data_IF_832199760404
#
_entry.id   IF_832199760404
#
_cell.length_a   1.000
_cell.length_b   1.000
_cell.length_c   1.000
_cell.angle_alpha   90.00
_cell.angle_beta   90.00
_cell.angle_gamma   90.00
#
_symmetry.space_group_name_H-M   'P 1'
#
loop_
_entity.id
_entity.type
_entity.pdbx_description
1 polymer ?
#
# COMPACT_ATOMS: atom_id res chain seq x y z
N UNK A 1 31.86 -17.16 -0.19
CA UNK A 1 30.39 -17.96 0.08
C UNK A 1 29.97 -16.04 0.59
N UNK A 2 29.41 -15.40 -0.72
CA UNK A 2 28.65 -13.98 -0.69
C UNK A 2 27.46 -14.43 -0.02
N UNK A 3 26.99 -13.37 1.17
CA UNK A 3 26.06 -13.12 1.70
C UNK A 3 24.31 -13.68 0.87
N UNK A 4 23.85 -14.90 1.20
CA UNK A 4 22.59 -14.78 0.50
C UNK A 4 21.92 -13.93 0.64
N UNK A 5 21.45 -13.36 -1.07
CA UNK A 5 21.21 -11.84 -1.09
C UNK A 5 19.42 -12.40 -0.98
N UNK A 6 19.11 -11.67 0.17
CA UNK A 6 17.44 -11.81 0.33
C UNK A 6 16.57 -11.72 -1.23
N UNK A 7 15.70 -12.88 -0.87
CA UNK A 7 15.21 -13.25 -1.99
C UNK A 7 14.00 -11.99 -1.78
N UNK A 8 14.11 -10.86 -2.88
CA UNK A 8 13.08 -9.91 -3.09
C UNK A 8 11.29 -10.46 -3.66
N UNK A 9 10.01 -10.19 -2.39
CA UNK A 9 9.21 -10.86 -2.54
C UNK A 9 8.43 -10.48 -4.08
N UNK A 10 8.73 -9.57 -4.60
CA UNK A 10 8.68 -9.58 -6.25
C UNK A 10 9.12 -10.71 -6.53
N UNK A 11 9.95 -11.08 -6.46
CA UNK A 11 10.43 -12.40 -7.16
C UNK A 11 10.18 -13.41 -7.15
N UNK A 12 9.62 -13.55 -5.39
CA UNK A 12 9.17 -14.79 -5.31
C UNK A 12 7.99 -15.23 -5.74
N UNK A 13 7.38 -14.08 -5.72
CA UNK A 13 5.43 -13.91 -6.04
C UNK A 13 5.22 -14.20 -7.58
N UNK A 14 6.29 -13.77 -8.72
CA UNK A 14 6.95 -13.75 -9.63
C UNK A 14 6.80 -15.25 -10.43
N UNK A 15 7.86 -15.94 -9.14
CA UNK A 15 8.22 -17.05 -9.82
C UNK A 15 7.13 -18.39 -9.49
N UNK A 16 6.42 -17.29 -8.33
CA UNK A 16 5.15 -18.65 -7.89
C UNK A 16 3.81 -18.90 -9.22
N UNK A 17 3.71 -17.60 -9.14
CA UNK A 17 2.85 -17.31 -10.41
C UNK A 17 3.15 -17.74 -11.88
N UNK A 18 4.79 -18.11 -12.52
CA UNK A 18 4.82 -18.72 -13.74
C UNK A 18 5.02 -20.32 -13.39
N UNK A 19 5.42 -20.45 -12.15
CA UNK A 19 4.93 -22.04 -11.93
C UNK A 19 3.62 -22.58 -11.40
N UNK A 20 2.79 -21.44 -11.49
CA UNK A 20 0.96 -22.23 -11.42
C UNK A 20 0.86 -21.80 -12.66
N UNK A 21 1.65 -21.65 -13.87
CA UNK A 21 0.98 -20.75 -15.45
C UNK A 21 0.31 -20.00 -15.52
N UNK A 22 0.77 -18.91 -14.64
CA UNK A 22 0.16 -17.66 -15.00
C UNK A 22 1.59 -16.54 -15.21
N UNK A 23 0.80 -16.34 -17.03
CA UNK A 23 1.86 -14.74 -17.49
C UNK A 23 1.71 -13.60 -16.43
N UNK A 24 3.11 -13.25 -15.67
CA UNK A 24 3.20 -12.49 -15.62
C UNK A 24 4.59 -11.57 -15.70
N UNK A 25 4.52 -10.17 -15.59
CA UNK A 25 5.92 -9.21 -15.95
C UNK A 25 6.16 -8.98 -14.47
N UNK A 26 7.75 -8.61 -14.40
CA UNK A 26 8.06 -8.07 -13.15
C UNK A 26 8.43 -6.45 -13.30
N UNK A 27 8.10 -5.13 -12.41
CA UNK A 27 8.50 -3.84 -12.34
C UNK A 27 9.03 -3.28 -11.11
N UNK A 28 10.25 -3.80 -10.75
CA UNK A 28 11.05 -3.79 -9.35
C UNK A 28 12.70 -3.38 -10.18
N UNK A 29 13.57 -2.95 -8.76
CA UNK A 29 14.90 -2.92 -8.96
C UNK A 29 15.85 -3.82 -9.66
N UNK A 30 15.22 -5.09 -9.30
CA UNK A 30 16.40 -6.03 -9.48
C UNK A 30 16.64 -6.19 -11.30
N UNK A 31 14.85 -6.00 -12.36
CA UNK A 31 14.80 -5.89 -13.52
C UNK A 31 16.01 -4.70 -14.13
N UNK A 32 16.19 -5.32 -15.56
CA UNK A 32 17.02 -4.81 -15.86
C UNK A 32 16.16 -2.72 -16.82
N UNK A 33 16.80 -1.94 -16.88
CA UNK A 33 16.18 -0.86 -17.18
C UNK A 33 15.76 -1.03 -18.98
N UNK A 34 16.16 -1.74 -19.75
CA UNK A 34 15.87 -2.02 -21.08
C UNK A 34 14.11 -3.10 -20.66
N UNK A 35 14.79 -4.00 -19.93
CA UNK A 35 13.68 -5.13 -19.57
C UNK A 35 12.64 -4.65 -18.95
N UNK A 36 12.23 -3.60 -18.33
CA UNK A 36 11.70 -2.92 -17.45
C UNK A 36 10.80 -1.98 -18.68
N UNK A 37 11.03 -1.23 -19.65
CA UNK A 37 10.70 -0.54 -20.48
C UNK A 37 9.41 -1.84 -21.47
N UNK A 38 10.37 -2.88 -21.93
CA UNK A 38 9.92 -3.70 -22.61
C UNK A 38 8.42 -4.67 -21.75
N UNK A 39 8.54 -4.57 -20.58
CA UNK A 39 7.71 -5.20 -19.49
C UNK A 39 6.54 -4.41 -19.70
N UNK A 40 6.70 -3.38 -19.32
CA UNK A 40 5.46 -2.67 -19.40
C UNK A 40 5.07 -1.97 -20.48
N UNK A 41 5.38 -2.04 -21.55
CA UNK A 41 4.67 -2.52 -23.34
C UNK A 41 3.99 -3.25 -23.21
N UNK A 42 4.04 -4.47 -22.97
CA UNK A 42 3.82 -5.78 -23.20
C UNK A 42 2.54 -5.94 -22.37
N UNK A 43 2.38 -4.94 -21.26
CA UNK A 43 1.35 -4.90 -20.29
C UNK A 43 0.36 -3.68 -20.93
N UNK A 44 1.25 -2.58 -21.04
CA UNK A 44 -0.09 -1.40 -22.05
C UNK A 44 -0.88 -1.99 -22.71
N UNK A 45 -0.29 -3.14 -23.74
CA UNK A 45 -0.54 -3.04 -25.03
C UNK A 45 -1.76 -4.98 -24.63
N UNK A 46 -1.72 -4.83 -23.12
CA UNK A 46 -2.90 -5.74 -23.15
C UNK A 46 -2.15 -7.11 -23.18
N UNK A 47 -0.85 -7.52 -23.70
CA UNK A 47 -0.58 -8.92 -23.91
C UNK A 47 -0.06 -10.10 -22.59
N UNK A 48 0.22 -8.77 -22.23
CA UNK A 48 0.23 -9.93 -20.44
C UNK A 48 -0.65 -8.70 -19.64
N UNK A 49 -1.08 -9.69 -18.76
CA UNK A 49 -2.43 -8.63 -17.83
C UNK A 49 -2.00 -9.26 -16.46
N UNK A 50 -0.77 -8.96 -15.90
CA UNK A 50 -0.61 -8.92 -14.61
C UNK A 50 1.08 -8.70 -14.49
N UNK A 51 1.00 -7.87 -13.61
CA UNK A 51 2.32 -7.19 -13.34
C UNK A 51 2.60 -6.66 -12.02
N UNK A 52 3.58 -7.08 -11.50
CA UNK A 52 4.58 -6.96 -10.31
C UNK A 52 5.42 -5.90 -9.90
N UNK A 53 4.56 -5.41 -9.00
CA UNK A 53 6.09 -4.39 -8.91
C UNK A 53 5.91 -3.58 -7.35
N UNK A 54 7.24 -2.98 -7.34
CA UNK A 54 7.60 -2.19 -6.07
C UNK A 54 6.99 -0.42 -6.34
N UNK A 55 6.83 -0.06 -5.36
CA UNK A 55 6.39 1.51 -5.02
C UNK A 55 7.68 2.61 -5.78
N UNK A 56 9.21 1.78 -5.51
CA UNK A 56 10.64 2.81 -5.71
C UNK A 56 10.42 3.09 -7.32
N UNK A 57 10.34 2.08 -8.38
CA UNK A 57 9.97 2.73 -9.65
C UNK A 57 9.01 2.72 -10.28
N UNK A 58 7.22 2.22 -9.86
CA UNK A 58 6.33 2.60 -10.33
C UNK A 58 5.57 4.20 -10.26
N UNK A 59 6.49 4.90 -9.30
CA UNK A 59 6.27 6.43 -9.36
C UNK A 59 6.72 7.50 -10.42
N UNK A 60 5.71 8.23 -11.09
CA UNK A 60 5.85 8.79 -12.30
C UNK A 60 5.34 7.68 -13.11
N UNK A 61 5.24 6.66 -13.52
CA UNK A 61 5.00 5.95 -14.48
C UNK A 61 3.33 6.23 -15.05
N UNK A 62 3.05 6.38 -15.82
CA UNK A 62 1.45 6.69 -16.12
C UNK A 62 1.52 5.16 -16.99
N UNK A 63 0.48 4.51 -16.16
CA UNK A 63 -0.31 2.85 -16.18
C UNK A 63 -1.75 3.53 -16.39
N UNK A 64 -2.49 4.21 -17.13
CA UNK A 64 -3.62 3.97 -17.10
C UNK A 64 -4.40 2.74 -16.73
N UNK A 65 -5.78 2.67 -16.99
CA UNK A 65 -6.57 1.82 -17.24
C UNK A 65 -6.44 0.60 -16.85
N UNK A 66 -5.83 0.35 -15.30
CA UNK A 66 -5.89 -0.71 -15.01
C UNK A 66 -7.30 -1.13 -13.76
N UNK A 67 -7.92 -2.43 -13.98
CA UNK A 67 -8.81 -3.08 -13.77
C UNK A 67 -8.92 -3.21 -12.30
N UNK A 68 -7.90 -3.91 -11.79
CA UNK A 68 -7.24 -4.19 -10.44
C UNK A 68 -6.12 -3.98 -9.34
N UNK A 69 -5.86 -3.27 -8.62
CA UNK A 69 -4.66 -3.29 -8.03
C UNK A 69 -5.13 -4.23 -7.00
N UNK A 70 -3.80 -4.91 -6.53
CA UNK A 70 -3.78 -5.94 -5.40
C UNK A 70 -2.52 -5.66 -4.76
N UNK A 71 -2.48 -4.46 -3.24
CA UNK A 71 -1.67 -4.87 -2.47
C UNK A 71 -1.08 -6.10 -1.79
N UNK A 72 0.18 -6.82 -2.11
CA UNK A 72 0.37 -7.95 -1.62
C UNK A 72 0.97 -7.72 -0.01
N UNK A 73 1.56 -6.78 0.12
CA UNK A 73 1.95 -6.03 0.93
C UNK A 73 1.57 -4.90 1.53
N UNK A 74 0.79 -4.38 2.64
CA UNK A 74 0.72 -3.59 2.98
C UNK A 74 1.54 -2.61 2.73
N UNK A 75 1.13 -0.51 2.07
CA UNK A 75 2.08 0.16 2.26
C UNK A 75 2.64 0.62 3.70
N UNK A 76 3.54 0.99 3.96
CA UNK A 76 3.88 1.56 4.93
C UNK A 76 3.64 2.97 5.75
N UNK A 77 2.86 3.66 4.48
CA UNK A 77 1.73 4.94 4.97
C UNK A 77 0.57 5.48 3.92
N UNK A 78 -0.08 5.67 4.43
CA UNK A 78 -1.54 5.88 4.00
C UNK A 78 -0.94 6.67 2.73
N UNK A 79 -0.86 7.44 2.69
CA UNK A 79 -0.28 8.05 1.10
C UNK A 79 0.24 7.41 0.22
N UNK A 80 1.15 6.62 -0.08
CA UNK A 80 1.41 5.39 -0.16
C UNK A 80 0.50 4.27 -0.95
N UNK A 81 -0.68 4.22 -0.49
CA UNK A 81 -1.79 3.38 -0.54
C UNK A 81 -2.94 3.90 -1.57
N UNK A 82 -2.55 5.34 -0.97
CA UNK A 82 -3.84 6.26 -1.91
C UNK A 82 -3.27 6.28 -3.52
N UNK A 83 -2.11 6.03 -3.59
CA UNK A 83 -1.11 6.51 -5.11
C UNK A 83 -1.37 4.96 -5.87
N UNK A 84 -1.42 3.93 -4.86
CA UNK A 84 -1.38 2.54 -5.40
C UNK A 84 -2.78 2.45 -5.95
N UNK A 85 -3.92 2.81 -5.33
CA UNK A 85 -5.17 2.48 -5.49
C UNK A 85 -5.67 3.33 -6.62
N UNK A 86 -5.23 4.44 -6.59
CA UNK A 86 -5.03 5.57 -7.73
C UNK A 86 -4.61 5.43 -9.15
N UNK A 87 -4.11 3.80 -9.51
CA UNK A 87 -3.87 3.40 -10.37
C UNK A 87 -5.11 2.35 -11.38
N UNK A 88 -6.39 2.28 -10.34
CA UNK A 88 -7.24 2.14 -10.88
C UNK A 88 -8.46 3.01 -10.89
N UNK A 89 -9.85 2.80 -11.51
CA UNK A 89 -10.98 3.84 -10.88
C UNK A 89 -10.63 5.13 -11.15
N UNK A 90 -10.35 5.12 -12.60
CA UNK A 90 -10.11 6.58 -13.32
C UNK A 90 -11.10 6.90 -13.86
N UNK A 91 -11.35 8.03 -14.02
CA UNK A 91 -12.93 8.90 -14.49
C UNK A 91 -13.32 8.45 -15.31
N UNK A 92 -14.45 7.91 -14.78
CA UNK A 92 -15.69 6.60 -15.30
C UNK A 92 -15.74 5.79 -15.50
N UNK A 93 -14.70 5.24 -15.12
CA UNK A 93 -14.21 3.80 -15.22
C UNK A 93 -14.43 3.48 -13.07
N UNK A 94 -14.97 2.19 -12.89
CA UNK A 94 -15.07 1.49 -11.97
C UNK A 94 -13.29 0.45 -11.71
N UNK A 95 -13.54 0.60 -10.67
CA UNK A 95 -11.91 0.01 -10.37
C UNK A 95 -11.67 -0.93 -8.91
N UNK A 96 -11.10 -1.61 -9.09
CA UNK A 96 -11.30 -2.75 -7.72
C UNK A 96 -9.88 -3.05 -6.92
N UNK A 97 -9.47 -2.57 -5.92
CA UNK A 97 -8.70 -2.40 -4.94
C UNK A 97 -8.76 -3.42 -3.61
N UNK A 98 -8.18 -4.51 -4.07
CA UNK A 98 -7.86 -5.99 -2.83
C UNK A 98 -6.32 -5.39 -1.91
N UNK A 99 -6.37 -5.04 -0.66
CA UNK A 99 -5.54 -5.07 -0.07
C UNK A 99 -5.07 -6.33 1.22
N UNK A 100 -4.04 -7.18 1.20
CA UNK A 100 -3.96 -7.66 2.62
C UNK A 100 -3.22 -6.80 3.45
N UNK A 101 -3.72 -7.66 4.84
CA UNK A 101 -4.06 -6.71 6.07
C UNK A 101 -3.06 -7.82 6.88
N UNK A 102 -2.22 -7.69 8.04
CA UNK A 102 -2.19 -8.39 9.41
C UNK A 102 -2.08 -7.61 10.94
N UNK A 103 -1.38 -7.92 11.65
CA UNK A 103 -1.71 -7.46 12.81
C UNK A 103 -0.26 -6.11 13.24
N UNK A 104 0.59 -5.90 12.20
CA UNK A 104 1.31 -5.58 11.71
C UNK A 104 1.37 -3.99 10.94
N UNK A 105 0.17 -4.08 9.96
CA UNK A 105 -0.13 -3.29 9.40
C UNK A 105 0.03 -2.05 10.20
N UNK A 106 0.75 -1.28 9.98
CA UNK A 106 0.75 0.14 9.91
C UNK A 106 -0.72 1.40 10.11
N UNK A 107 -0.55 1.56 8.82
CA UNK A 107 -2.18 2.23 8.43
C UNK A 107 -3.07 1.54 8.65
N UNK A 108 -3.82 0.60 9.57
CA UNK A 108 -4.78 0.44 9.95
C UNK A 108 -6.08 0.94 10.16
N UNK A 109 -5.76 2.07 10.92
CA UNK A 109 -6.51 3.10 11.20
C UNK A 109 -7.08 4.12 9.88
N UNK A 110 -6.11 4.19 9.41
CA UNK A 110 -6.11 4.91 8.12
C UNK A 110 -7.34 4.08 7.01
N UNK A 111 -6.50 2.56 7.00
CA UNK A 111 -7.81 1.90 6.03
C UNK A 111 -8.55 1.56 6.72
N UNK A 112 -9.16 2.03 7.89
CA UNK A 112 -10.25 1.15 8.58
C UNK A 112 -10.92 2.44 8.85
N UNK A 113 -10.63 3.98 8.37
CA UNK A 113 -11.64 4.87 8.43
C UNK A 113 -11.99 5.16 6.89
N UNK A 114 -11.37 5.18 6.22
CA UNK A 114 -11.54 5.13 4.79
C UNK A 114 -12.80 4.27 3.80
N UNK A 115 -12.37 3.00 4.39
CA UNK A 115 -13.88 2.17 4.31
C UNK A 115 -14.71 2.72 4.82
N UNK A 116 -16.09 3.11 3.61
CA UNK A 116 -17.48 3.19 4.15
C UNK A 116 -17.80 2.20 4.96
N UNK A 117 -18.49 0.80 4.23
CA UNK A 117 -18.69 0.04 4.70
C UNK A 117 -18.14 -1.06 5.82
N UNK A 118 -17.78 -0.77 6.87
CA UNK A 118 -16.91 -1.16 7.80
C UNK A 118 -17.60 -3.10 7.99
N UNK A 119 -18.84 -3.69 7.57
CA UNK A 119 -19.13 -4.92 7.71
C UNK A 119 -17.71 -5.71 6.47
N UNK A 120 -17.30 -5.00 5.41
CA UNK A 120 -16.23 -6.07 4.97
C UNK A 120 -14.87 -5.77 5.59
N UNK A 121 -15.10 -5.01 6.43
CA UNK A 121 -13.06 -5.06 7.09
C UNK A 121 -13.47 -6.55 7.92
N UNK A 122 -12.01 -7.51 8.05
CA UNK A 122 -11.82 -8.40 9.44
C UNK A 122 -12.24 -8.14 10.50
N UNK A 123 -12.88 -9.07 10.77
CA UNK A 123 -13.34 -8.92 12.63
C UNK A 123 -12.27 -8.59 13.23
N UNK A 124 -11.48 -9.34 13.27
CA UNK A 124 -9.80 -9.23 13.81
C UNK A 124 -9.56 -8.06 13.94
N UNK A 125 -9.52 -7.43 12.42
CA UNK A 125 -8.73 -6.50 12.33
C UNK A 125 -9.29 -5.20 12.85
N UNK A 126 -11.16 -5.26 12.77
CA UNK A 126 -11.81 -4.47 13.54
C UNK A 126 -12.15 -4.23 15.08
N UNK A 127 -11.02 -5.17 15.51
CA UNK A 127 -10.62 -5.04 17.03
C UNK A 127 -9.62 -4.34 17.08
N UNK A 128 -8.53 -4.81 16.33
CA UNK A 128 -7.17 -4.27 16.70
C UNK A 128 -7.75 -3.10 16.32
N UNK A 129 -8.35 -2.39 15.43
CA UNK A 129 -8.68 -0.97 15.43
C UNK A 129 -9.23 -0.38 17.06
N UNK A 130 -9.93 -1.13 17.56
CA UNK A 130 -11.07 -0.67 18.64
C UNK A 130 -9.94 -0.67 19.71
N UNK A 131 -9.14 -1.34 19.80
CA UNK A 131 -7.65 -1.60 20.56
C UNK A 131 -6.67 -0.66 20.62
N UNK A 132 -6.68 -0.11 19.34
CA UNK A 132 -5.33 0.91 18.85
C UNK A 132 -6.21 2.40 19.47
N UNK A 133 -7.33 2.45 19.27
CA UNK A 133 -8.09 3.57 19.76
C UNK A 133 -8.22 3.78 21.40
N UNK A 134 -8.18 3.02 21.92
CA UNK A 134 -8.30 2.56 23.55
C UNK A 134 -6.78 3.10 24.02
N UNK A 135 -6.00 2.76 23.48
CA UNK A 135 -4.32 2.71 23.50
C UNK A 135 -4.46 4.56 23.07
N UNK A 136 -4.52 5.10 21.94
CA UNK A 136 -4.12 6.59 22.06
C UNK A 136 -5.28 6.93 22.83
N UNK A 137 -6.65 7.18 23.33
CA UNK A 137 -6.94 7.73 24.04
C UNK A 137 -6.21 7.75 25.49
N UNK A 138 -5.48 6.85 25.97
CA UNK A 138 -5.03 6.57 27.19
C UNK A 138 -3.53 7.37 27.01
N UNK A 139 -3.31 7.20 25.84
CA UNK A 139 -1.65 7.93 25.65
C UNK A 139 -1.46 9.60 25.83
N UNK A 140 -2.65 10.24 24.73
CA UNK A 140 -3.23 11.58 25.50
C UNK A 140 -3.81 11.45 26.52
N UNK A 141 -4.32 10.94 27.54
CA UNK A 141 -4.61 11.15 29.22
C UNK A 141 -3.14 11.26 29.51
N UNK A 142 -3.03 10.20 29.80
CA UNK A 142 -1.17 10.02 30.44
C UNK A 142 -0.79 11.66 29.77
N UNK A 143 -0.30 11.98 28.52
CA UNK A 143 0.73 13.05 28.35
C UNK A 143 -0.05 14.70 28.93
N UNK A 144 -1.09 14.52 29.04
CA UNK A 144 -1.90 15.78 30.03
C UNK A 144 -1.98 15.52 31.37
N UNK A 145 -1.28 14.26 31.76
CA UNK A 145 -1.16 14.41 33.30
C UNK A 145 0.06 14.55 33.57
N UNK A 146 0.99 14.87 32.27
CA UNK A 146 2.55 15.15 32.70
C UNK A 146 3.37 13.60 33.05
N UNK A 147 2.95 12.42 32.23
CA UNK A 147 3.47 11.62 32.10
C UNK A 147 4.53 11.25 31.33
N UNK A 148 4.96 10.23 30.34
CA UNK A 148 5.79 9.69 29.45
C UNK A 148 4.99 9.28 28.26
N UNK A 149 5.44 9.80 27.27
CA UNK A 149 5.03 9.77 26.17
C UNK A 149 4.89 8.78 25.41
N UNK A 150 3.61 7.55 25.42
CA UNK A 150 3.22 6.08 24.78
C UNK A 150 2.89 6.14 23.91
N UNK A 151 3.95 5.42 23.24
CA UNK A 151 3.48 4.96 21.38
C UNK A 151 2.54 3.71 21.30
N UNK A 152 1.16 4.45 21.00
CA UNK A 152 0.03 3.03 20.87
C UNK A 152 0.17 2.32 19.45
N UNK A 153 1.20 2.14 18.79
CA UNK A 153 1.38 1.29 17.75
C UNK A 153 2.25 0.17 17.84
N UNK A 154 2.93 0.77 19.26
CA UNK A 154 4.02 -0.20 19.59
C UNK A 154 3.41 -1.57 20.07
N UNK A 155 4.29 -2.73 18.87
CA UNK A 155 3.50 -4.42 18.97
C UNK A 155 4.13 -4.76 20.30
N UNK A 156 3.25 -4.91 21.34
CA UNK A 156 3.84 -6.08 22.30
C UNK A 156 3.34 -7.91 21.77
N UNK A 157 2.87 -7.98 20.42
CA UNK A 157 2.56 -9.29 20.27
C UNK A 157 3.82 -9.74 19.93
N UNK A 158 4.36 -10.88 20.70
CA UNK A 158 5.02 -12.01 20.35
C UNK A 158 4.58 -13.60 19.50
N UNK A 159 3.02 -12.88 18.70
CA UNK A 159 2.67 -14.57 18.13
C UNK A 159 2.56 -14.21 16.60
N UNK A 160 2.36 -15.27 16.00
CA UNK A 160 2.71 -15.42 14.52
C UNK A 160 1.88 -14.81 13.99
N UNK A 161 2.68 -14.48 12.25
CA UNK A 161 1.77 -13.35 11.48
C UNK A 161 0.72 -14.09 10.36
N UNK A 162 -0.65 -13.75 11.21
CA UNK A 162 -1.95 -14.43 9.74
C UNK A 162 -1.85 -13.15 9.11
N UNK A 163 -2.49 -13.42 7.89
CA UNK A 163 -2.84 -12.65 7.00
C UNK A 163 -4.24 -12.76 6.46
N UNK A 164 -4.93 -11.36 6.46
CA UNK A 164 -6.48 -11.52 6.32
C UNK A 164 -6.52 -10.56 4.78
N UNK A 165 -7.73 -10.90 3.96
CA UNK A 165 -7.75 -9.76 3.02
C UNK A 165 -9.16 -9.07 3.05
N UNK A 166 -8.64 -8.08 2.30
CA UNK A 166 -9.52 -6.60 2.44
C UNK A 166 -9.99 -6.91 0.93
N UNK A 167 -10.80 -7.13 0.72
CA UNK A 167 -11.49 -7.03 -0.70
C UNK A 167 -12.90 -7.54 -0.62
N UNK A 168 -13.95 -6.81 -0.58
CA UNK A 168 -15.47 -8.08 -1.49
C UNK A 168 -15.37 -7.16 -3.52
N UNK A 169 -15.35 -8.33 -3.85
CA UNK A 169 -15.42 -7.91 -5.05
C UNK A 169 -16.84 -7.24 -5.93
N UNK A 170 -17.76 -7.55 -5.18
CA UNK A 170 -18.94 -6.93 -5.13
C UNK A 170 -19.36 -5.29 -4.68
N UNK A 171 -19.02 -4.99 -4.09
CA UNK A 171 -19.01 -3.32 -3.22
C UNK A 171 -18.12 -2.11 -3.27
N UNK A 172 -17.51 -2.50 -4.54
CA UNK A 172 -16.15 -1.15 -4.72
C UNK A 172 -16.77 -0.12 -5.62
N UNK A 173 -17.69 0.73 -5.43
CA UNK A 173 -18.34 1.78 -6.45
C UNK A 173 -17.52 2.82 -5.28
N UNK A 174 -16.19 3.69 -5.18
CA UNK A 174 -15.62 4.53 -4.58
C UNK A 174 -16.07 5.18 -6.32
N UNK A 175 -16.69 6.72 -6.12
CA UNK A 175 -16.91 8.12 -6.13
C UNK A 175 -15.76 8.56 -5.88
N UNK A 176 -14.50 8.82 -6.75
CA UNK A 176 -13.39 9.37 -6.26
C UNK A 176 -13.68 10.88 -6.09
N UNK A 177 -14.18 11.58 -5.47
CA UNK A 177 -14.29 12.82 -5.16
C UNK A 177 -12.33 13.48 -5.80
N UNK A 178 -12.50 14.64 -6.29
CA UNK A 178 -11.18 14.68 -7.11
C UNK A 178 -10.13 15.58 -5.69
N UNK A 179 -9.79 14.82 -5.29
CA UNK A 179 -8.73 15.57 -4.53
C UNK A 179 -7.65 16.15 -5.77
N UNK A 180 -8.00 17.38 -6.48
CA UNK A 180 -7.33 18.10 -6.59
C UNK A 180 -7.57 19.52 -5.86
N UNK A 181 -6.33 19.68 -5.42
CA UNK A 181 -6.36 21.19 -4.16
C UNK A 181 -4.45 20.75 -4.38
N UNK A 182 -4.44 22.31 -5.00
CA UNK A 182 -2.46 22.29 -4.96
C UNK A 182 -2.39 22.54 -3.77
N UNK A 183 -1.78 21.98 -2.65
CA UNK A 183 -1.00 22.90 -1.24
C UNK A 183 0.17 23.61 -1.69
N UNK A 184 0.05 24.90 -2.26
CA UNK A 184 1.91 26.06 -2.77
C UNK A 184 1.63 25.77 -1.02
N UNK A 185 2.62 24.83 -0.91
CA UNK A 185 4.00 25.00 -0.08
C UNK A 185 4.72 26.50 0.11
N UNK A 186 4.89 27.24 0.77
CA UNK A 186 5.20 28.47 1.10
C UNK A 186 7.07 28.14 0.77
N UNK A 187 7.69 28.15 0.13
CA UNK A 187 9.57 29.02 0.25
C UNK A 187 9.33 29.72 2.09
N UNK A 188 10.07 29.13 2.16
CA UNK A 188 10.99 29.47 3.70
C UNK A 188 12.58 29.64 2.93
N UNK A 189 12.90 30.96 2.39
CA UNK A 189 14.36 30.98 2.53
C UNK A 189 15.08 30.62 3.57
N UNK A 190 16.00 29.75 3.47
CA UNK A 190 17.02 30.40 4.81
C UNK A 190 18.63 29.66 3.92
N UNK A 191 19.45 30.50 4.18
CA UNK A 191 20.42 30.66 3.42
C UNK A 191 21.12 29.46 4.58
N UNK A 192 22.71 28.82 3.74
CA UNK A 192 24.18 28.55 3.40
C UNK A 192 25.36 27.99 2.66
N UNK A 193 25.60 28.93 2.34
CA UNK A 193 26.90 28.83 1.52
C UNK A 193 28.08 29.67 2.77
N UNK A 194 28.99 28.71 2.51
CA UNK A 194 30.17 29.39 3.05
C UNK A 194 31.06 27.82 4.03
N UNK A 195 31.92 27.01 3.52
CA UNK A 195 33.31 26.97 2.54
C UNK A 195 33.66 25.86 1.99
#
# INVERSE_FOLDING_TARGET
MGPLKRRRLETIIQNRLKHDHFNCLAFHGDVGPKERKENLSKFKSGTIRLLIASDVLARGIDIGDITHVINFDTPEAYQNYVHRIGRTARVGREGTSITFVNEQTKIIMDLYNSIENKSVFPQEMSNRVNELKQKEELAHYNQQMGGSQLDPYRSSYSGGSQRYLLGNPDLYTHEVENYNEPHEERIHDDEYYDE
#
